data_IF_754843113290
#
_entry.id   IF_754843113290
#
_cell.length_a   1.000
_cell.length_b   1.000
_cell.length_c   1.000
_cell.angle_alpha   90.00
_cell.angle_beta   90.00
_cell.angle_gamma   90.00
#
_symmetry.space_group_name_H-M   'P 1'
#
loop_
_entity.id
_entity.type
_entity.pdbx_description
1 polymer ?
#
# COMPACT_ATOMS: atom_id res chain seq x y z
N UNK A 1 -17.41 24.02 16.72
CA UNK A 1 -15.69 23.47 16.55
C UNK A 1 -15.57 22.19 16.31
N UNK A 2 -15.35 21.56 15.12
CA UNK A 2 -15.55 20.18 15.15
C UNK A 2 -14.15 20.05 14.90
N UNK A 3 -12.78 19.69 15.96
CA UNK A 3 -11.51 19.31 14.96
C UNK A 3 -11.10 18.89 13.50
N UNK A 4 -10.74 19.15 13.06
CA UNK A 4 -10.69 18.65 11.87
C UNK A 4 -9.22 17.75 12.28
N UNK A 5 -9.62 16.51 12.81
CA UNK A 5 -8.94 15.27 12.92
C UNK A 5 -7.93 14.93 12.13
N UNK A 6 -6.80 15.34 12.04
CA UNK A 6 -5.83 14.68 10.87
C UNK A 6 -5.93 13.44 11.52
N UNK A 7 -6.01 11.83 10.49
CA UNK A 7 -5.98 11.18 10.37
C UNK A 7 -4.70 10.24 10.85
N UNK A 8 -4.04 9.65 12.18
CA UNK A 8 -2.68 9.58 12.57
C UNK A 8 -2.37 8.51 11.00
N UNK A 9 -1.56 8.30 10.46
CA UNK A 9 -0.89 7.89 9.54
C UNK A 9 -0.16 6.57 10.21
N UNK A 10 -0.94 5.98 11.27
CA UNK A 10 -0.47 4.60 11.94
C UNK A 10 -1.23 3.32 11.67
N UNK A 11 -2.33 3.66 11.83
CA UNK A 11 -3.15 2.30 12.28
C UNK A 11 -3.67 1.73 10.94
N UNK A 12 -3.12 0.43 9.84
CA UNK A 12 -3.84 -0.46 9.65
C UNK A 12 -5.73 -0.32 10.00
N UNK A 13 -6.61 -0.68 9.03
CA UNK A 13 -7.76 -0.77 9.00
C UNK A 13 -7.53 -2.34 8.97
N UNK A 14 -8.79 -3.07 8.46
CA UNK A 14 -8.71 -4.77 8.43
C UNK A 14 -8.03 -5.15 7.31
N UNK A 15 -7.02 -5.77 7.40
CA UNK A 15 -5.98 -6.63 6.28
C UNK A 15 -7.21 -7.20 5.27
N UNK A 16 -7.17 -7.04 3.94
CA UNK A 16 -7.76 -7.66 2.98
C UNK A 16 -6.82 -8.33 1.90
N UNK A 17 -5.82 -8.46 2.33
CA UNK A 17 -4.65 -8.27 1.57
C UNK A 17 -3.15 -8.61 1.59
N UNK A 18 -1.94 -9.93 1.32
CA UNK A 18 -1.00 -9.53 1.51
C UNK A 18 0.06 -9.97 0.69
N UNK A 19 0.98 -9.52 0.07
CA UNK A 19 2.23 -9.88 -0.59
C UNK A 19 3.53 -10.20 0.14
N UNK A 20 3.84 -11.40 -0.12
CA UNK A 20 5.01 -11.63 0.48
C UNK A 20 6.52 -11.19 -0.48
N UNK A 21 7.14 -10.38 -0.90
CA UNK A 21 8.61 -10.15 -1.55
C UNK A 21 9.94 -10.63 -0.63
N UNK A 22 10.69 -10.27 -1.51
CA UNK A 22 12.18 -10.68 -1.48
C UNK A 22 13.05 -9.69 -1.58
N UNK A 23 14.41 -8.73 -0.74
CA UNK A 23 14.62 -8.39 -1.18
C UNK A 23 16.58 -8.52 -0.44
N UNK A 24 17.04 -9.57 -1.59
CA UNK A 24 18.08 -10.75 -0.76
C UNK A 24 18.01 -11.55 0.05
N UNK A 25 17.88 -12.07 1.22
CA UNK A 25 17.31 -12.49 2.12
C UNK A 25 16.07 -11.91 2.99
N UNK A 26 16.21 -10.51 3.05
CA UNK A 26 14.80 -9.67 3.52
C UNK A 26 13.59 -9.94 2.97
N UNK A 27 12.61 -10.79 3.89
CA UNK A 27 11.07 -10.58 3.79
C UNK A 27 10.90 -9.25 3.98
N UNK A 28 10.35 -8.68 2.44
CA UNK A 28 9.11 -7.47 2.69
C UNK A 28 8.07 -7.60 2.42
N UNK A 29 6.90 -7.12 3.51
CA UNK A 29 5.37 -7.57 3.55
C UNK A 29 4.90 -6.10 3.07
N UNK A 30 3.64 -6.38 2.04
CA UNK A 30 3.00 -5.25 1.39
C UNK A 30 1.70 -5.73 1.94
N UNK A 31 0.58 -5.44 2.72
CA UNK A 31 -0.61 -5.32 3.38
C UNK A 31 -1.22 -4.01 2.75
N UNK A 32 -2.41 -4.50 2.39
CA UNK A 32 -3.81 -3.92 1.75
C UNK A 32 -4.47 -3.95 3.16
N UNK A 33 -5.34 -2.87 3.39
CA UNK A 33 -6.71 -2.99 3.66
C UNK A 33 -7.62 -2.82 3.16
N UNK A 34 -8.95 -3.28 3.63
CA UNK A 34 -10.15 -3.06 3.04
C UNK A 34 -10.43 -1.64 2.74
N UNK A 35 -10.80 -0.91 1.36
CA UNK A 35 -10.94 0.33 1.39
C UNK A 35 -12.20 0.60 2.20
N UNK A 36 -12.70 1.46 3.05
CA UNK A 36 -13.32 2.57 4.05
C UNK A 36 -13.69 3.91 2.98
N UNK A 37 -14.80 3.94 3.47
CA UNK A 37 -15.58 5.66 3.52
C UNK A 37 -14.94 6.48 4.40
N UNK A 38 -14.28 7.45 3.83
CA UNK A 38 -14.02 8.55 4.54
C UNK A 38 -15.22 9.22 5.12
N UNK A 39 -15.05 10.70 5.93
CA UNK A 39 -15.97 11.34 6.28
C UNK A 39 -16.49 12.55 5.38
N UNK A 40 -15.75 12.63 4.59
CA UNK A 40 -15.61 13.34 3.26
C UNK A 40 -16.21 12.80 1.67
N UNK A 41 -16.66 11.90 2.11
CA UNK A 41 -17.43 10.65 1.25
C UNK A 41 -16.50 9.73 0.11
N UNK A 42 -15.35 10.39 -0.03
CA UNK A 42 -13.88 9.84 -0.48
C UNK A 42 -13.81 8.32 0.20
N UNK A 43 -13.47 7.45 -0.65
CA UNK A 43 -12.77 6.18 -0.23
C UNK A 43 -11.01 6.27 0.11
N UNK A 44 -10.63 5.67 0.97
CA UNK A 44 -9.71 5.39 1.21
C UNK A 44 -9.06 3.98 2.14
N UNK A 45 -7.53 3.56 0.87
CA UNK A 45 -7.25 1.96 1.17
C UNK A 45 -5.72 2.07 2.04
N UNK A 46 -5.85 2.19 2.67
CA UNK A 46 -4.24 1.88 3.61
C UNK A 46 -3.40 0.74 2.93
N UNK A 47 -1.93 1.36 2.53
CA UNK A 47 -1.03 0.00 2.49
C UNK A 47 -0.08 0.36 3.37
N UNK A 48 0.21 -0.96 3.77
CA UNK A 48 1.72 -0.70 4.81
C UNK A 48 2.92 -2.06 4.46
N UNK A 49 3.88 -1.02 4.47
CA UNK A 49 5.13 -1.92 3.25
C UNK A 49 6.06 -2.14 4.84
N UNK A 50 6.75 -3.28 5.00
CA UNK A 50 7.62 -4.01 6.10
C UNK A 50 8.99 -4.35 5.22
N UNK A 51 9.66 -4.04 6.15
CA UNK A 51 11.29 -4.69 5.86
C UNK A 51 11.61 -4.24 4.73
N UNK A 52 11.45 -3.49 4.48
CA UNK A 52 12.47 -2.27 3.30
C UNK A 52 12.96 -1.31 4.67
N UNK A 53 12.38 -0.37 4.68
CA UNK A 53 13.40 0.56 6.14
C UNK A 53 13.01 -0.12 6.87
N UNK A 54 13.87 0.78 8.32
CA UNK A 54 13.56 0.39 9.35
C UNK A 54 12.37 0.42 10.48
N UNK A 55 11.40 1.28 10.28
CA UNK A 55 10.55 1.68 10.75
C UNK A 55 8.88 0.95 9.25
N UNK A 56 8.02 0.23 9.62
CA UNK A 56 6.80 0.00 8.62
C UNK A 56 6.31 1.21 8.13
N UNK A 57 6.41 1.22 7.30
CA UNK A 57 5.31 2.75 6.58
C UNK A 57 4.46 2.32 5.61
N UNK A 58 3.17 3.05 6.79
CA UNK A 58 1.78 3.07 6.33
C UNK A 58 1.42 4.34 5.78
N UNK A 59 0.83 4.20 4.32
CA UNK A 59 -0.05 4.99 3.86
C UNK A 59 -1.31 4.70 3.15
N UNK A 60 -2.35 5.94 3.61
CA UNK A 60 -3.65 5.90 2.77
C UNK A 60 -3.57 6.65 1.66
N UNK A 61 -4.51 5.81 0.87
CA UNK A 61 -4.33 6.34 -0.60
C UNK A 61 -5.96 6.22 -1.12
N UNK A 62 -6.31 7.55 -1.21
CA UNK A 62 -7.79 7.79 -1.72
C UNK A 62 -8.10 7.41 -3.24
N UNK A 63 -9.69 7.15 -3.35
CA UNK A 63 -10.30 6.85 -4.61
C UNK A 63 -12.01 7.36 -4.13
N UNK A 64 -12.28 7.74 -5.73
CA UNK A 64 -13.73 8.34 -5.73
C UNK A 64 -14.47 7.01 -5.18
N UNK A 65 -14.29 5.56 -5.34
CA UNK A 65 -14.72 4.47 -4.72
C UNK A 65 -13.67 3.41 -4.24
N UNK A 66 -14.95 2.87 -3.73
CA UNK A 66 -14.08 1.89 -2.82
C UNK A 66 -12.66 0.89 -3.70
N UNK A 67 -12.82 0.53 -5.04
CA UNK A 67 -12.10 -0.29 -5.96
C UNK A 67 -10.96 0.73 -6.87
N UNK A 68 -11.64 1.60 -6.92
CA UNK A 68 -10.77 2.95 -7.42
C UNK A 68 -9.55 3.11 -6.54
N UNK A 69 -9.84 3.47 -4.86
CA UNK A 69 -8.73 3.21 -3.71
C UNK A 69 -7.58 2.40 -3.64
N UNK A 70 -8.64 0.85 -3.86
CA UNK A 70 -7.73 -0.46 -3.92
C UNK A 70 -6.75 -0.17 -4.77
N UNK A 71 -7.30 -0.11 -6.36
CA UNK A 71 -6.60 0.20 -7.81
C UNK A 71 -5.23 1.08 -7.30
N UNK A 72 -5.30 2.22 -6.83
CA UNK A 72 -4.32 3.14 -6.65
C UNK A 72 -3.37 2.83 -5.43
N UNK A 73 -3.70 2.48 -4.51
CA UNK A 73 -3.21 1.33 -3.21
C UNK A 73 -1.89 0.38 -4.26
N UNK A 74 -2.41 -0.22 -5.12
CA UNK A 74 -2.16 -1.43 -5.27
C UNK A 74 -0.68 -1.00 -6.46
N UNK A 75 -1.33 0.39 -7.35
CA UNK A 75 -0.35 1.22 -7.97
C UNK A 75 0.82 1.68 -7.47
N UNK A 76 0.40 2.23 -6.24
CA UNK A 76 1.80 3.03 -5.58
C UNK A 76 2.37 2.14 -4.73
N UNK A 77 1.67 0.66 -4.17
CA UNK A 77 2.91 -0.28 -3.53
C UNK A 77 3.73 -0.53 -5.25
N UNK A 78 3.34 -1.28 -5.75
CA UNK A 78 3.71 -1.12 -7.42
C UNK A 78 5.39 -0.18 -7.85
N UNK A 79 4.84 0.50 -7.61
CA UNK A 79 5.87 2.03 -8.19
C UNK A 79 6.50 2.54 -7.22
N UNK A 80 6.78 2.45 -6.00
CA UNK A 80 7.21 2.71 -4.16
C UNK A 80 8.66 1.15 -4.60
N UNK A 81 7.82 0.08 -4.64
CA UNK A 81 9.10 -1.16 -4.78
C UNK A 81 10.21 -1.22 -6.06
N UNK A 82 9.05 -0.71 -7.16
CA UNK A 82 9.91 -1.23 -8.42
C UNK A 82 10.88 -0.02 -8.47
N UNK A 83 11.15 0.93 -7.69
CA UNK A 83 12.17 1.88 -8.08
C UNK A 83 13.75 1.14 -7.09
N UNK A 84 13.22 0.15 -6.41
CA UNK A 84 14.23 -0.91 -5.88
C UNK A 84 14.70 -2.09 -6.67
N UNK A 85 15.72 -2.23 -7.57
CA UNK A 85 15.99 -3.12 -8.10
C UNK A 85 16.10 -4.80 -7.75
N UNK A 86 16.66 -4.72 -6.28
CA UNK A 86 17.04 -6.03 -5.70
C UNK A 86 15.50 -6.49 -4.68
N UNK A 87 14.19 -6.14 -4.88
CA UNK A 87 13.18 -6.22 -4.45
C UNK A 87 12.88 -7.57 -5.67
N UNK A 88 11.99 -8.56 -5.06
CA UNK A 88 12.10 -9.42 -5.76
C UNK A 88 10.76 -9.95 -5.73
N UNK A 89 9.69 -11.35 -6.49
CA UNK A 89 8.75 -11.92 -6.12
C UNK A 89 8.85 -13.49 -6.68
N UNK A 90 8.91 -13.99 -5.65
CA UNK A 90 8.89 -15.48 -6.27
C UNK A 90 10.68 -15.58 -7.42
N UNK A 91 11.65 -14.60 -6.57
CA UNK A 91 12.86 -14.26 -7.76
C UNK A 91 12.67 -13.49 -8.58
N UNK A 92 11.56 -13.28 -9.33
CA UNK A 92 11.88 -12.29 -10.66
C UNK A 92 11.16 -10.96 -10.40
N UNK A 93 12.01 -10.34 -11.16
CA UNK A 93 11.04 -8.49 -10.95
C UNK A 93 10.26 -7.86 -11.29
N UNK A 94 8.98 -8.87 -11.99
CA UNK A 94 7.67 -8.24 -11.93
C UNK A 94 7.73 -8.76 -10.45
N UNK A 95 6.36 -8.17 -9.57
CA UNK A 95 5.99 -7.83 -8.43
C UNK A 95 5.01 -7.91 -8.30
N UNK A 96 4.36 -8.06 -9.62
CA UNK A 96 2.47 -8.52 -9.42
C UNK A 96 1.76 -7.53 -9.15
N UNK A 97 2.58 -6.13 -9.23
CA UNK A 97 1.71 -5.16 -8.97
C UNK A 97 1.08 -4.53 -10.56
N UNK A 98 0.02 -3.75 -10.27
CA UNK A 98 -0.66 -2.76 -11.42
C UNK A 98 0.77 -1.94 -11.86
N UNK A 99 1.55 -2.24 -12.87
CA UNK A 99 1.69 -0.89 -13.61
C UNK A 99 1.10 0.26 -14.17
N UNK A 100 1.74 1.63 -13.88
CA UNK A 100 1.33 2.78 -14.50
C UNK A 100 1.31 2.87 -15.49
N UNK A 101 0.63 2.55 -17.32
CA UNK A 101 1.00 2.05 -18.26
C UNK A 101 1.41 2.98 -18.84
N UNK A 102 3.00 2.92 -19.73
CA UNK A 102 3.40 3.22 -19.89
C UNK A 102 2.48 4.44 -21.97
#
# INVERSE_FOLDING_TARGET
MTRLGSMPTEKLGEPIARRELRKGDQLVTVTFDKPEQSADGDYSCAVRIEGIDPEPRTTAIFGVDSVHALSEALTFAGRLLEADDMVTWNGESDLGFPRSGR
#
